data_IF_815964370564
#
_entry.id   IF_815964370564
#
_cell.length_a   1.000
_cell.length_b   1.000
_cell.length_c   1.000
_cell.angle_alpha   90.00
_cell.angle_beta   90.00
_cell.angle_gamma   90.00
#
_symmetry.space_group_name_H-M   'P 1'
#
loop_
_entity.id
_entity.type
_entity.pdbx_description
1 polymer ?
#
# COMPACT_ATOMS: atom_id res chain seq x y z
N UNK A 1 -7.72 -0.60 10.22
CA UNK A 1 -7.42 0.39 10.28
C UNK A 1 -8.11 1.56 11.06
N UNK A 2 -6.64 2.58 11.38
CA UNK A 2 -7.23 3.56 12.26
C UNK A 2 -6.66 4.88 11.90
N UNK A 3 -7.63 6.19 11.56
CA UNK A 3 -7.18 7.17 11.00
C UNK A 3 -7.34 8.09 12.15
N UNK A 4 -5.81 8.68 12.07
CA UNK A 4 -5.59 9.47 13.15
C UNK A 4 -6.19 11.41 12.73
N UNK A 5 -6.39 12.23 13.81
CA UNK A 5 -6.04 13.72 13.37
C UNK A 5 -5.45 14.44 14.00
N UNK A 6 -4.67 15.29 13.24
CA UNK A 6 -5.33 16.12 12.14
C UNK A 6 -4.74 15.08 10.46
N UNK A 7 -4.26 14.43 10.79
CA UNK A 7 -3.43 13.64 9.83
C UNK A 7 -2.71 12.16 10.06
N UNK A 8 -2.89 11.16 9.55
CA UNK A 8 -2.43 9.80 9.51
C UNK A 8 -3.20 9.28 9.13
N UNK A 9 -2.49 7.24 8.62
CA UNK A 9 -3.48 6.06 8.42
C UNK A 9 -2.77 4.89 8.95
N UNK A 10 -2.79 4.43 9.75
CA UNK A 10 -2.52 2.66 9.86
C UNK A 10 -3.57 1.52 9.13
N UNK A 11 -2.98 0.79 8.82
CA UNK A 11 -3.79 -0.50 8.07
C UNK A 11 -2.83 -1.44 8.80
N UNK A 12 -3.42 -2.36 9.32
CA UNK A 12 -2.60 -3.85 9.89
C UNK A 12 -3.52 -4.94 9.67
N UNK A 13 -2.78 -5.78 9.38
CA UNK A 13 -3.59 -7.18 9.36
C UNK A 13 -2.33 -8.55 9.84
N UNK A 14 -2.86 -9.55 10.40
CA UNK A 14 -2.32 -10.71 11.30
C UNK A 14 -1.38 -11.17 9.94
N UNK A 15 -0.52 -11.81 10.12
CA UNK A 15 0.57 -12.63 9.61
C UNK A 15 -0.59 -14.04 9.47
N UNK A 16 -0.88 -14.27 8.41
CA UNK A 16 -1.64 -15.72 8.27
C UNK A 16 -0.86 -17.08 8.49
N UNK A 17 0.55 -17.30 8.18
CA UNK A 17 1.51 -18.07 8.15
C UNK A 17 2.86 -17.20 7.59
N UNK A 18 3.87 -18.47 8.25
CA UNK A 18 5.16 -17.96 8.31
C UNK A 18 5.80 -17.77 6.11
N UNK A 19 4.68 -18.05 5.24
CA UNK A 19 5.08 -18.37 3.99
C UNK A 19 4.67 -16.57 3.30
N UNK A 20 3.90 -16.42 4.52
CA UNK A 20 3.50 -14.74 3.87
C UNK A 20 4.79 -14.12 4.43
N UNK A 21 5.30 -13.18 3.04
CA UNK A 21 6.24 -12.41 2.86
C UNK A 21 6.33 -11.10 3.26
N UNK A 22 5.41 -10.23 2.85
CA UNK A 22 4.65 -8.95 2.66
C UNK A 22 3.71 -8.54 3.00
N UNK A 23 3.24 -7.19 3.39
CA UNK A 23 1.60 -6.39 3.12
C UNK A 23 2.31 -4.90 2.79
N UNK A 24 1.08 -5.20 1.52
CA UNK A 24 1.34 -3.84 0.89
C UNK A 24 -0.04 -3.16 0.92
N UNK A 25 -0.25 -1.75 0.94
CA UNK A 25 -1.69 -1.30 0.47
C UNK A 25 -1.69 -0.19 -0.44
N UNK A 26 -2.68 -0.06 -1.26
CA UNK A 26 -2.94 1.34 -2.20
C UNK A 26 -4.17 2.03 -1.58
N UNK A 27 -4.28 2.98 -1.50
CA UNK A 27 -5.72 3.80 -0.95
C UNK A 27 -5.70 4.90 -2.33
N UNK A 28 -7.19 5.13 -2.82
CA UNK A 28 -7.81 5.98 -3.44
C UNK A 28 -8.65 7.09 -2.70
N UNK A 29 -8.65 8.08 -2.33
CA UNK A 29 -9.54 8.86 -1.55
C UNK A 29 -10.47 9.50 -2.62
N UNK A 30 -11.51 9.30 -2.30
CA UNK A 30 -12.78 9.90 -3.40
C UNK A 30 -12.55 10.06 -4.51
N UNK A 31 -11.16 8.89 -5.36
CA UNK A 31 -11.20 8.54 -6.65
C UNK A 31 -11.32 6.90 -6.89
N UNK A 32 -12.08 5.90 -6.67
CA UNK A 32 -11.98 4.61 -7.08
C UNK A 32 -11.41 4.17 -8.58
N UNK A 33 -11.37 5.32 -9.81
CA UNK A 33 -10.46 5.13 -10.82
C UNK A 33 -9.39 5.83 -10.85
N UNK A 34 -8.80 6.03 -10.29
CA UNK A 34 -8.07 7.03 -10.29
C UNK A 34 -6.44 6.02 -10.57
N UNK A 35 -5.35 6.10 -11.30
CA UNK A 35 -4.18 5.56 -11.70
C UNK A 35 -3.05 6.02 -10.59
N UNK A 36 -3.70 6.82 -10.06
CA UNK A 36 -2.07 7.11 -9.11
C UNK A 36 -2.73 6.93 -7.58
N UNK A 37 -2.31 6.23 -6.60
CA UNK A 37 -2.85 5.74 -4.90
C UNK A 37 -2.38 7.28 -4.59
N UNK A 38 -3.40 7.63 -3.68
CA UNK A 38 -3.19 8.72 -2.93
C UNK A 38 -2.25 8.52 -1.32
N UNK A 39 -1.94 7.03 -1.21
CA UNK A 39 -1.70 6.49 -0.44
C UNK A 39 -0.74 4.94 -1.30
N UNK A 40 0.38 4.60 -0.67
CA UNK A 40 1.09 3.42 -2.02
C UNK A 40 2.29 3.26 -0.56
N UNK A 41 2.21 2.10 0.53
CA UNK A 41 3.28 1.59 0.92
C UNK A 41 3.34 0.30 1.17
N UNK A 42 4.53 -0.37 2.00
CA UNK A 42 4.28 -1.62 2.38
C UNK A 42 5.15 -1.93 3.44
N UNK A 43 5.13 -3.17 3.71
CA UNK A 43 5.87 -3.71 4.86
C UNK A 43 6.20 -4.96 4.43
N UNK A 44 7.24 -5.53 4.99
CA UNK A 44 8.09 -7.04 5.60
C UNK A 44 8.19 -7.25 6.97
N UNK A 45 8.02 -6.45 7.80
CA UNK A 45 7.79 -5.90 9.17
C UNK A 45 7.02 -6.78 10.12
N UNK A 46 7.26 -7.72 10.66
CA UNK A 46 6.33 -8.29 11.39
C UNK A 46 6.52 -7.77 13.11
N UNK A 47 5.44 -6.92 13.50
CA UNK A 47 4.86 -6.64 14.77
C UNK A 47 4.15 -6.81 15.20
N UNK A 48 4.36 -7.48 16.79
CA UNK A 48 3.22 -8.40 17.69
C UNK A 48 2.47 -9.74 16.65
N UNK A 49 2.91 -9.78 15.69
CA UNK A 49 2.26 -11.16 14.66
C UNK A 49 1.73 -10.36 13.48
N UNK A 50 0.87 -9.17 13.05
CA UNK A 50 0.41 -8.45 12.69
C UNK A 50 1.87 -7.41 11.57
N UNK A 51 1.19 -7.56 10.42
CA UNK A 51 1.75 -6.34 9.32
C UNK A 51 1.22 -5.16 9.73
N UNK A 52 1.71 -3.91 10.07
CA UNK A 52 1.55 -2.75 10.32
C UNK A 52 2.47 -1.62 9.03
N UNK A 53 1.68 -1.10 8.04
CA UNK A 53 1.85 0.00 7.56
C UNK A 53 1.33 1.14 8.16
N UNK A 54 1.95 2.30 8.12
CA UNK A 54 1.40 3.45 8.36
C UNK A 54 2.18 4.98 7.49
N UNK A 55 0.85 5.65 7.05
CA UNK A 55 1.10 6.71 6.35
C UNK A 55 1.32 8.15 7.54
N UNK A 56 1.58 8.91 8.01
CA UNK A 56 2.04 9.77 8.44
C UNK A 56 1.57 11.15 7.81
N UNK A 57 0.95 11.02 6.88
CA UNK A 57 1.15 12.41 5.49
C UNK A 57 -0.29 12.48 5.28
N UNK A 58 -1.32 11.62 5.30
CA UNK A 58 -2.26 11.28 4.70
C UNK A 58 -3.77 12.04 5.54
N UNK A 59 -3.99 13.33 4.94
CA UNK A 59 -5.63 14.14 5.54
C UNK A 59 -6.71 13.15 5.04
N UNK A 60 -7.46 12.29 6.03
CA UNK A 60 -8.56 11.73 5.78
C UNK A 60 -9.29 12.84 6.49
N UNK A 61 -10.81 12.95 5.30
CA UNK A 61 -11.91 13.53 6.50
C UNK A 61 -13.48 12.83 6.18
N UNK A 62 -14.07 13.31 7.52
CA UNK A 62 -15.54 12.96 7.23
C UNK A 62 -16.12 13.15 6.37
N UNK A 63 -16.75 12.42 6.09
CA UNK A 63 -17.32 12.05 4.37
C UNK A 63 -16.63 11.41 3.09
N UNK A 64 -15.37 11.12 3.49
CA UNK A 64 -14.40 10.68 2.49
C UNK A 64 -14.93 9.59 2.44
N UNK A 65 -14.73 9.00 1.01
CA UNK A 65 -14.52 7.31 -0.05
C UNK A 65 -13.43 6.97 0.16
N UNK A 66 -12.89 5.78 1.00
CA UNK A 66 -11.92 5.22 0.65
C UNK A 66 -11.82 4.01 -0.15
N UNK A 67 -10.94 3.94 -1.24
CA UNK A 67 -10.73 2.72 -2.32
C UNK A 67 -9.40 2.45 -1.59
N UNK A 68 -9.68 1.14 -1.21
CA UNK A 68 -8.33 0.50 -0.63
C UNK A 68 -8.14 -1.04 -1.11
N UNK A 69 -6.82 -0.71 -1.42
CA UNK A 69 -6.32 -2.71 -2.26
C UNK A 69 -5.29 -2.99 -1.37
N UNK A 70 -5.43 -4.16 -0.62
CA UNK A 70 -5.02 -4.64 0.03
C UNK A 70 -3.70 -5.61 -0.58
N UNK A 71 -2.46 -6.22 -0.44
CA UNK A 71 -1.81 -6.82 -1.19
C UNK A 71 -1.33 -7.81 -0.04
N UNK A 72 -0.52 -9.31 -0.15
CA UNK A 72 0.24 -10.11 0.78
C UNK A 72 0.72 -10.70 -0.16
N UNK A 73 2.22 -10.47 -0.29
CA UNK A 73 2.86 -11.95 -0.83
C UNK A 73 3.47 -12.64 -0.17
N UNK A 74 3.57 -13.91 -1.02
CA UNK A 74 4.04 -15.10 -0.12
C UNK A 74 5.08 -15.80 -1.19
N UNK A 75 5.82 -16.72 -0.09
CA UNK A 75 7.20 -16.90 -0.16
C UNK A 75 7.21 -17.92 -2.07
N UNK A 76 6.16 -18.49 -1.99
CA UNK A 76 6.15 -19.25 -3.90
C UNK A 76 5.61 -18.27 -4.91
N UNK A 77 5.66 -16.94 -4.69
CA UNK A 77 5.40 -16.17 -5.35
C UNK A 77 3.89 -15.63 -5.69
N UNK A 78 3.30 -16.65 -4.63
CA UNK A 78 1.37 -16.06 -4.64
C UNK A 78 1.55 -14.81 -4.26
N UNK A 79 0.06 -13.93 -4.79
CA UNK A 79 -0.12 -12.47 -4.23
C UNK A 79 -1.46 -12.94 -4.17
N UNK A 80 -1.71 -12.24 -2.85
CA UNK A 80 -3.61 -12.17 -2.48
C UNK A 80 -3.33 -10.86 -2.77
N UNK A 81 -4.59 -10.70 -3.16
CA UNK A 81 -4.93 -9.14 -3.86
C UNK A 81 -6.69 -8.91 -3.43
N UNK A 82 -6.87 -7.83 -2.30
CA UNK A 82 -8.31 -7.95 -1.68
C UNK A 82 -8.79 -6.03 -1.82
N UNK A 83 -9.52 -5.75 -2.87
CA UNK A 83 -9.56 -4.57 -2.46
C UNK A 83 -11.44 -4.23 -1.55
N UNK A 84 -11.22 -3.25 -0.28
CA UNK A 84 -12.57 -2.84 -0.06
C UNK A 84 -12.93 -1.11 0.04
N UNK A 85 -13.89 -0.97 -0.09
CA UNK A 85 -14.71 0.22 -0.22
C UNK A 85 -14.93 0.42 1.15
N UNK A 86 -14.65 1.89 1.87
CA UNK A 86 -14.23 2.25 3.13
C UNK A 86 -15.23 3.80 3.53
N UNK A 87 -16.06 4.32 3.84
CA UNK A 87 -16.92 5.51 3.98
C UNK A 87 -16.16 5.86 5.36
N UNK A 88 -15.76 7.03 5.54
CA UNK A 88 -14.94 7.80 6.70
C UNK A 88 -16.24 8.99 6.87
N UNK A 89 -17.29 8.37 8.29
CA UNK A 89 -17.79 8.69 9.25
C UNK A 89 -17.36 9.89 10.26
N UNK A 90 -18.16 11.13 10.49
CA UNK A 90 -18.13 11.73 11.27
C UNK A 90 -17.73 11.01 12.57
N UNK A 91 -16.83 11.12 13.30
CA UNK A 91 -17.06 10.96 15.38
C UNK A 91 -18.42 11.31 15.58
N UNK A 92 -19.38 10.40 16.00
CA UNK A 92 -20.27 10.52 17.12
C UNK A 92 -20.45 11.52 17.99
N UNK A 93 -20.88 12.88 17.95
CA UNK A 93 -20.63 13.54 18.91
C UNK A 93 -21.90 12.84 20.06
N UNK A 94 -21.46 11.77 21.27
CA UNK A 94 -22.22 11.27 22.20
C UNK A 94 -22.28 12.38 23.13
N UNK A 95 -23.42 13.68 23.02
CA UNK A 95 -23.71 14.47 23.85
C UNK A 95 -24.86 13.55 24.51
N UNK A 96 -24.53 12.62 25.40
CA UNK A 96 -25.74 11.96 26.41
C UNK A 96 -25.79 12.97 27.81
N UNK A 97 -26.70 14.10 27.48
CA UNK A 97 -27.21 14.91 28.71
C UNK A 97 -28.71 14.18 28.91
N UNK A 98 -28.54 13.39 29.79
CA UNK A 98 -29.67 12.60 30.47
C UNK A 98 -30.90 13.55 30.99
N UNK A 99 -31.99 13.68 29.96
CA UNK A 99 -33.31 14.41 30.09
C UNK A 99 -33.91 13.06 30.06
N UNK A 100 -34.66 12.66 31.04
CA UNK A 100 -35.95 11.65 30.99
C UNK A 100 -37.38 12.50 30.69
N UNK A 101 -38.27 11.39 30.61
CA UNK A 101 -38.97 11.64 29.16
C UNK A 101 -40.47 12.03 29.36
N UNK A 102 -41.31 12.62 28.25
CA UNK A 102 -42.22 12.60 28.23
C UNK A 102 -43.54 11.69 26.82
N UNK A 103 -44.07 11.65 26.84
CA UNK A 103 -44.91 10.52 26.00
C UNK A 103 -45.63 11.50 24.97
N UNK A 104 -45.74 10.94 23.66
CA UNK A 104 -46.94 10.53 22.99
C UNK A 104 -46.86 10.46 21.63
N UNK A 105 -47.58 8.67 20.98
CA UNK A 105 -48.30 8.80 20.18
C UNK A 105 -48.00 8.75 18.84
N UNK A 106 -47.62 7.94 17.57
CA UNK A 106 -48.57 7.16 16.15
C UNK A 106 -48.61 7.74 14.96
N UNK A 107 -47.94 7.18 14.35
CA UNK A 107 -48.47 6.87 12.89
C UNK A 107 -48.30 6.22 12.27
N UNK A 108 -48.63 5.02 11.61
CA UNK A 108 -48.21 4.23 10.27
C UNK A 108 -48.78 5.03 9.39
N UNK A 109 -47.74 5.11 8.29
CA UNK A 109 -48.00 4.07 6.81
C UNK A 109 -47.09 4.11 5.70
N UNK A 110 -46.31 2.56 5.12
CA UNK A 110 -45.94 2.36 4.07
C UNK A 110 -45.75 3.29 3.05
N UNK A 111 -44.35 2.52 2.57
CA UNK A 111 -44.52 2.22 1.04
C UNK A 111 -43.13 1.97 0.36
N UNK A 112 -42.14 0.98 -0.17
CA UNK A 112 -41.56 0.50 -0.66
C UNK A 112 -40.15 -0.13 -0.31
N UNK A 113 -40.55 -1.53 -1.05
CA UNK A 113 -39.59 -2.78 -0.62
C UNK A 113 -38.16 -2.07 -1.01
N UNK A 114 -36.67 -2.09 -0.50
CA UNK A 114 -35.41 -2.63 -0.86
C UNK A 114 -34.97 -3.73 0.12
N UNK A 115 -34.47 -4.88 -0.35
CA UNK A 115 -33.43 -5.76 0.03
C UNK A 115 -33.39 -5.83 1.60
N UNK A 116 -33.26 -6.83 2.25
CA UNK A 116 -32.61 -7.55 3.49
C UNK A 116 -31.94 -8.12 3.27
N UNK A 117 -30.84 -7.50 2.67
CA UNK A 117 -29.46 -8.16 3.07
C UNK A 117 -28.15 -6.58 2.72
N UNK A 118 -28.02 -6.36 4.33
CA UNK A 118 -26.67 -5.72 4.50
C UNK A 118 -27.43 -5.22 6.49
N UNK A 119 -27.73 -6.02 7.43
CA UNK A 119 -27.77 -5.82 8.68
C UNK A 119 -25.90 -6.01 9.45
N UNK A 120 -25.37 -4.61 9.15
CA UNK A 120 -24.37 -4.59 9.81
C UNK A 120 -24.82 -3.67 11.18
N UNK A 121 -24.95 -4.59 12.43
CA UNK A 121 -25.23 -4.12 13.56
C UNK A 121 -24.02 -2.99 13.89
N UNK A 122 -24.15 -1.74 13.65
CA UNK A 122 -23.25 -0.66 13.70
C UNK A 122 -23.02 -0.02 15.61
N UNK A 123 -21.68 -0.88 15.88
CA UNK A 123 -21.58 -0.18 17.39
C UNK A 123 -21.25 1.14 17.70
N UNK A 124 -22.51 1.48 18.73
CA UNK A 124 -22.87 2.55 18.92
C UNK A 124 -21.36 3.33 19.71
N UNK A 125 -20.50 2.92 20.24
CA UNK A 125 -19.01 3.44 20.84
C UNK A 125 -18.35 3.88 19.81
N UNK A 126 -18.45 2.41 18.35
CA UNK A 126 -17.07 2.81 17.20
C UNK A 126 -17.83 3.55 16.18
N UNK A 127 -18.88 2.88 15.46
CA UNK A 127 -19.87 3.57 14.45
C UNK A 127 -19.09 2.97 13.50
N UNK A 128 -18.90 1.45 13.17
CA UNK A 128 -18.18 0.80 12.43
C UNK A 128 -19.01 -0.36 11.88
N UNK A 129 -19.06 -0.91 10.86
CA UNK A 129 -19.69 -2.14 10.33
C UNK A 129 -18.88 -3.07 10.61
N UNK A 130 -19.28 -3.91 11.10
CA UNK A 130 -18.33 -5.30 10.70
C UNK A 130 -18.75 -6.26 9.89
N UNK A 131 -18.08 -6.45 8.98
CA UNK A 131 -17.40 -6.96 7.53
C UNK A 131 -16.47 -7.35 8.05
N UNK A 132 -16.02 -9.16 7.54
CA UNK A 132 -14.92 -10.00 7.55
C UNK A 132 -13.54 -9.50 6.36
N UNK A 133 -13.34 -8.33 7.09
CA UNK A 133 -12.30 -7.84 6.59
C UNK A 133 -10.93 -8.06 6.85
N UNK A 134 -10.56 -8.59 5.70
CA UNK A 134 -8.73 -9.11 5.97
C UNK A 134 -7.81 -7.87 6.71
N UNK A 135 -8.17 -6.70 6.95
CA UNK A 135 -7.70 -5.66 7.95
C UNK A 135 -8.36 -5.63 9.55
N UNK A 136 -7.98 -5.66 10.25
CA UNK A 136 -7.47 -5.75 11.71
C UNK A 136 -8.26 -3.85 11.85
N UNK A 137 -9.34 -3.74 12.35
CA UNK A 137 -9.81 -2.06 12.72
C UNK A 137 -10.11 -1.86 14.18
N UNK A 138 -9.06 -1.20 14.73
CA UNK A 138 -9.55 -0.75 15.88
C UNK A 138 -8.99 0.51 15.87
N UNK A 139 -9.70 1.43 16.84
CA UNK A 139 -9.61 2.65 17.09
C UNK A 139 -9.77 3.17 18.66
N UNK A 140 -8.03 3.60 19.21
CA UNK A 140 -8.01 4.16 20.03
C UNK A 140 -8.20 5.48 20.41
N UNK A 141 -9.59 5.55 21.70
CA UNK A 141 -9.67 6.45 22.06
C UNK A 141 -8.50 6.61 23.86
N UNK A 142 -8.38 7.70 23.73
CA UNK A 142 -7.51 7.90 24.77
C UNK A 142 -6.05 7.90 25.03
N UNK A 143 -5.37 8.68 25.09
CA UNK A 143 -4.35 9.48 26.19
C UNK A 143 -3.37 8.18 27.00
N UNK A 144 -2.33 8.47 26.80
CA UNK A 144 -1.06 8.42 28.04
C UNK A 144 0.50 7.52 27.31
N UNK A 145 1.29 8.07 27.15
CA UNK A 145 2.62 7.16 27.39
C UNK A 145 3.26 6.36 26.06
N UNK A 146 4.46 6.64 25.48
CA UNK A 146 5.31 5.86 25.24
C UNK A 146 5.97 6.39 23.62
N UNK A 147 5.96 7.13 22.66
CA UNK A 147 6.86 7.10 21.99
C UNK A 147 8.37 6.21 21.66
N UNK A 148 8.36 4.70 21.15
CA UNK A 148 9.79 4.81 20.77
C UNK A 148 10.35 5.83 19.31
N UNK A 149 11.23 6.52 20.00
CA UNK A 149 12.33 7.74 18.96
C UNK A 149 12.24 6.76 17.69
N UNK A 150 11.94 7.44 16.71
CA UNK A 150 12.72 7.65 15.07
C UNK A 150 13.68 6.78 14.89
N UNK A 151 13.65 6.23 13.77
CA UNK A 151 14.94 6.09 12.75
C UNK A 151 14.79 6.09 12.12
N UNK A 152 14.15 7.03 11.17
CA UNK A 152 14.21 7.80 9.58
C UNK A 152 14.14 9.35 9.77
N UNK A 153 15.50 9.90 9.84
CA UNK A 153 15.65 11.22 9.43
C UNK A 153 15.22 11.38 7.85
N UNK A 154 13.74 12.07 7.60
CA UNK A 154 13.47 12.17 6.09
C UNK A 154 14.22 14.06 6.55
N UNK A 155 15.01 14.58 5.74
CA UNK A 155 15.40 16.02 5.26
C UNK A 155 14.68 16.51 4.82
N UNK A 156 13.82 17.71 5.56
CA UNK A 156 13.03 18.50 5.25
C UNK A 156 13.11 19.33 3.94
N UNK A 157 14.46 19.55 3.40
CA UNK A 157 14.29 20.44 2.04
C UNK A 157 14.19 20.02 0.59
N UNK A 158 13.73 18.79 0.94
CA UNK A 158 13.14 18.90 -0.69
C UNK A 158 11.29 18.86 -1.18
N UNK A 159 11.22 19.58 -2.04
CA UNK A 159 9.69 19.57 -2.38
C UNK A 159 9.18 17.92 -2.97
N UNK A 160 8.34 18.18 -3.35
CA UNK A 160 7.50 17.06 -3.70
C UNK A 160 8.25 16.06 -4.91
N UNK A 161 8.83 15.21 -4.21
CA UNK A 161 9.65 14.52 -5.32
C UNK A 161 8.74 13.29 -6.11
N UNK A 162 8.52 13.66 -7.57
CA UNK A 162 7.79 13.06 -8.65
C UNK A 162 8.54 11.48 -8.39
N UNK A 163 7.85 10.58 -7.85
CA UNK A 163 8.37 9.28 -7.54
C UNK A 163 8.00 8.30 -9.30
N UNK A 164 9.05 7.66 -9.48
CA UNK A 164 9.23 7.12 -11.06
C UNK A 164 9.20 5.70 -10.66
N UNK A 165 8.80 4.70 -11.90
CA UNK A 165 8.41 3.07 -11.85
C UNK A 165 9.90 2.90 -12.68
N UNK A 166 11.00 3.66 -12.55
CA UNK A 166 12.83 3.81 -12.93
C UNK A 166 13.26 2.69 -11.93
N UNK A 167 14.00 2.01 -12.13
CA UNK A 167 15.07 1.26 -11.57
C UNK A 167 16.26 1.38 -12.24
N UNK A 168 17.71 1.54 -11.75
CA UNK A 168 19.30 1.17 -12.36
C UNK A 168 19.46 -0.19 -11.55
N UNK A 169 20.02 -0.89 -12.89
CA UNK A 169 21.07 -1.84 -12.89
C UNK A 169 22.34 -1.74 -13.03
N UNK A 170 23.62 -1.99 -12.56
CA UNK A 170 24.70 -2.18 -13.01
C UNK A 170 25.21 -3.37 -13.38
N UNK A 171 25.51 -3.33 -14.34
CA UNK A 171 25.87 -4.74 -15.17
C UNK A 171 26.32 -5.46 -14.70
N UNK A 172 26.41 -6.60 -14.45
CA UNK A 172 27.40 -7.70 -14.19
C UNK A 172 27.30 -9.09 -15.06
N UNK A 173 28.53 -9.79 -15.27
CA UNK A 173 30.08 -9.22 -15.15
C UNK A 173 29.76 -7.38 -15.88
N UNK A 174 31.07 -6.49 -15.39
CA UNK A 174 31.01 -5.45 -16.09
C UNK A 174 30.43 -5.24 -17.79
N UNK A 175 29.50 -4.86 -18.46
CA UNK A 175 29.35 -4.80 -19.79
C UNK A 175 30.85 -4.49 -21.08
N UNK A 176 31.58 -5.37 -21.24
CA UNK A 176 32.16 -5.00 -22.63
C UNK A 176 31.66 -3.22 -23.22
N UNK A 177 32.81 -2.40 -23.16
CA UNK A 177 32.64 -0.82 -23.29
C UNK A 177 31.55 -1.19 -24.87
N UNK A 178 31.80 -2.15 -25.83
CA UNK A 178 31.13 -2.21 -26.96
C UNK A 178 29.67 -2.19 -26.30
N UNK A 179 28.73 -2.47 -26.06
CA UNK A 179 27.46 -2.33 -25.43
C UNK A 179 26.88 -0.57 -25.35
N UNK A 180 27.78 0.04 -25.27
CA UNK A 180 27.44 1.88 -24.99
C UNK A 180 26.53 1.99 -26.60
N UNK A 181 27.19 1.35 -27.52
CA UNK A 181 27.00 2.48 -28.55
C UNK A 181 26.11 1.32 -29.57
N UNK A 182 25.38 -0.12 -29.30
CA UNK A 182 25.78 -1.38 -30.27
C UNK A 182 24.02 -1.18 -30.35
N UNK A 183 23.23 -1.02 -31.16
CA UNK A 183 21.90 -0.84 -31.41
C UNK A 183 21.12 -2.18 -31.52
N UNK A 184 22.26 -3.29 -31.90
CA UNK A 184 21.56 -4.86 -31.98
C UNK A 184 21.74 -5.67 -30.50
N UNK A 185 21.54 -4.70 -29.28
CA UNK A 185 22.10 -5.11 -28.15
C UNK A 185 20.29 -5.22 -27.79
N UNK A 186 19.32 -6.09 -27.34
CA UNK A 186 18.08 -6.05 -26.49
C UNK A 186 18.81 -5.72 -25.20
N UNK A 187 18.57 -4.66 -24.79
CA UNK A 187 18.67 -4.27 -23.08
C UNK A 187 17.44 -4.43 -22.67
N UNK A 188 16.24 -4.24 -22.84
CA UNK A 188 15.03 -5.21 -22.44
C UNK A 188 15.04 -6.50 -21.80
N UNK A 189 15.95 -7.56 -22.90
CA UNK A 189 15.59 -8.62 -23.21
C UNK A 189 16.70 -9.33 -22.30
N UNK A 190 18.05 -8.18 -22.21
CA UNK A 190 18.89 -8.80 -20.99
C UNK A 190 18.38 -8.73 -19.30
N UNK A 191 17.58 -7.38 -19.10
CA UNK A 191 16.91 -6.92 -18.09
C UNK A 191 15.90 -8.29 -17.60
N UNK A 192 15.20 -8.47 -18.30
CA UNK A 192 14.17 -9.47 -18.61
C UNK A 192 14.78 -10.56 -17.86
N UNK A 193 16.04 -11.36 -18.81
CA UNK A 193 16.80 -12.65 -17.80
C UNK A 193 17.19 -12.25 -16.93
N UNK A 194 18.14 -11.32 -16.64
CA UNK A 194 18.19 -11.02 -15.09
C UNK A 194 17.23 -11.09 -14.22
N UNK A 195 15.90 -10.85 -14.76
CA UNK A 195 15.01 -9.98 -13.51
C UNK A 195 14.11 -12.27 -13.37
N UNK A 196 14.36 -13.03 -14.34
CA UNK A 196 14.19 -14.45 -14.84
C UNK A 196 15.05 -15.20 -13.83
N UNK A 197 16.33 -15.10 -14.89
CA UNK A 197 17.38 -15.85 -14.16
C UNK A 197 18.06 -15.84 -12.46
N UNK A 198 18.50 -14.50 -12.15
CA UNK A 198 19.25 -13.95 -10.39
C UNK A 198 17.60 -13.91 -10.14
N UNK A 199 16.91 -13.27 -10.17
CA UNK A 199 15.70 -13.16 -9.24
C UNK A 199 14.55 -13.77 -8.62
N UNK A 200 14.42 -14.82 -9.92
CA UNK A 200 13.33 -15.57 -9.83
C UNK A 200 12.06 -15.41 -9.88
N UNK A 201 11.86 -13.95 -11.04
CA UNK A 201 10.59 -13.05 -11.44
C UNK A 201 10.56 -13.32 -12.46
N UNK A 202 9.60 -14.68 -12.98
CA UNK A 202 9.93 -14.85 -14.57
C UNK A 202 8.34 -14.07 -14.72
N UNK A 203 7.29 -14.31 -14.11
CA UNK A 203 6.13 -13.80 -14.43
C UNK A 203 5.95 -11.90 -14.65
N UNK A 204 6.79 -11.57 -13.25
CA UNK A 204 7.02 -10.10 -13.57
C UNK A 204 7.64 -9.24 -15.08
N UNK A 205 8.58 -10.33 -15.08
CA UNK A 205 9.89 -9.73 -16.02
C UNK A 205 9.59 -10.45 -17.67
N UNK A 206 8.17 -10.78 -17.73
CA UNK A 206 7.57 -11.36 -18.52
C UNK A 206 6.19 -10.36 -19.25
N UNK A 207 5.51 -10.11 -18.03
CA UNK A 207 4.43 -9.58 -18.20
C UNK A 207 4.28 -7.48 -18.14
N UNK A 208 5.32 -7.61 -16.98
CA UNK A 208 5.88 -6.06 -16.16
C UNK A 208 6.88 -5.63 -16.81
N UNK A 209 7.83 -5.59 -17.26
CA UNK A 209 9.05 -5.07 -17.69
C UNK A 209 8.43 -4.55 -18.95
N UNK A 210 8.73 -2.67 -19.09
CA UNK A 210 8.12 -2.20 -19.91
C UNK A 210 9.36 -1.52 -20.42
N UNK A 211 10.52 -1.23 -20.73
CA UNK A 211 11.92 -0.98 -21.22
C UNK A 211 12.88 -0.90 -20.10
N UNK A 212 14.30 -1.02 -21.26
CA UNK A 212 15.67 -1.39 -20.95
C UNK A 212 16.26 -0.07 -21.74
N UNK A 213 16.76 0.88 -21.14
CA UNK A 213 17.45 1.83 -21.59
C UNK A 213 19.20 2.42 -20.94
N UNK A 214 19.91 2.37 -21.98
CA UNK A 214 21.30 2.34 -21.55
C UNK A 214 21.54 4.17 -20.43
N UNK A 215 22.40 3.71 -19.52
CA UNK A 215 22.66 5.11 -18.97
C UNK A 215 23.80 5.08 -17.99
N UNK A 216 24.48 5.44 -18.86
CA UNK A 216 26.16 5.71 -18.92
C UNK A 216 26.99 3.94 -18.77
N UNK A 217 27.28 3.54 -17.03
CA UNK A 217 27.69 2.62 -17.35
C UNK A 217 26.82 1.77 -17.03
N UNK A 218 25.36 1.53 -16.76
CA UNK A 218 24.14 1.34 -16.22
C UNK A 218 23.12 1.29 -17.39
N UNK A 219 21.98 0.35 -16.76
CA UNK A 219 20.84 0.15 -17.36
C UNK A 219 19.75 0.71 -16.53
N UNK A 220 19.28 1.60 -16.97
CA UNK A 220 18.20 2.05 -16.02
C UNK A 220 16.75 1.36 -17.25
N UNK A 221 15.52 0.97 -16.17
CA UNK A 221 14.92 -0.03 -16.75
C UNK A 221 13.42 0.30 -15.91
N UNK A 222 12.38 0.08 -16.74
CA UNK A 222 10.99 0.93 -16.08
C UNK A 222 10.38 -0.29 -15.93
N UNK A 223 9.10 -0.81 -14.82
CA UNK A 223 8.29 -1.36 -14.24
C UNK A 223 6.87 -0.60 -14.62
N UNK A 224 5.78 -1.35 -15.14
CA UNK A 224 4.97 -0.89 -15.24
C UNK A 224 4.12 -0.38 -14.37
N UNK A 225 4.05 -0.69 -12.98
CA UNK A 225 3.54 -0.38 -11.51
C UNK A 225 5.04 0.10 -10.67
N UNK A 226 4.29 1.10 -10.01
CA UNK A 226 5.07 1.20 -8.78
C UNK A 226 5.56 -0.44 -7.58
N UNK A 227 4.45 -1.28 -7.64
CA UNK A 227 4.70 -2.00 -6.70
C UNK A 227 5.54 -2.95 -7.47
N UNK A 228 5.44 -3.72 -8.60
CA UNK A 228 6.52 -3.94 -9.79
C UNK A 228 8.12 -3.35 -9.43
N UNK A 229 7.76 -2.33 -8.86
CA UNK A 229 9.46 -1.49 -8.63
C UNK A 229 9.84 -2.56 -7.57
N UNK A 230 8.72 -2.36 -6.72
CA UNK A 230 9.23 -2.52 -5.08
C UNK A 230 9.53 -4.19 -4.82
N UNK A 231 8.67 -5.23 -5.58
CA UNK A 231 8.42 -6.30 -6.37
C UNK A 231 10.28 -6.73 -6.11
N UNK A 232 11.09 -5.96 -7.54
CA UNK A 232 12.36 -6.40 -7.88
C UNK A 232 13.45 -5.56 -6.44
N UNK A 233 12.93 -4.37 -6.22
CA UNK A 233 14.19 -4.23 -4.77
C UNK A 233 13.85 -4.85 -4.22
N UNK A 234 13.03 -5.31 -3.41
CA UNK A 234 12.61 -6.87 -2.11
C UNK A 234 13.81 -7.89 -2.64
N UNK A 235 13.40 -8.44 -3.85
CA UNK A 235 13.86 -10.15 -4.25
C UNK A 235 15.64 -9.33 -4.37
N UNK A 236 15.80 -8.25 -4.99
CA UNK A 236 17.23 -8.17 -5.07
C UNK A 236 18.02 -7.67 -3.88
N UNK A 237 17.36 -7.19 -3.03
CA UNK A 237 17.98 -7.32 -1.39
C UNK A 237 17.70 -8.68 -0.87
N UNK A 238 17.02 -10.03 -0.96
CA UNK A 238 16.28 -11.03 -0.18
C UNK A 238 17.85 -11.86 -0.56
N UNK A 239 18.23 -11.55 -1.97
CA UNK A 239 19.17 -12.15 -2.82
C UNK A 239 21.30 -11.64 -2.87
N UNK A 240 20.78 -10.41 -1.70
CA UNK A 240 21.93 -9.60 -1.39
C UNK A 240 22.31 -8.97 -2.53
N UNK A 241 21.55 -8.85 -3.70
CA UNK A 241 22.50 -7.54 -4.84
C UNK A 241 22.34 -6.25 -4.86
N UNK A 242 23.24 -5.78 -4.73
CA UNK A 242 23.53 -4.45 -4.66
C UNK A 242 23.28 -3.71 -6.13
N UNK A 243 23.86 -4.57 -6.93
CA UNK A 243 23.21 -4.18 -8.29
C UNK A 243 22.01 -3.64 -9.04
N UNK A 244 20.96 -3.42 -8.52
CA UNK A 244 19.65 -3.30 -8.75
C UNK A 244 19.54 -2.01 -7.72
N UNK A 245 19.10 -0.93 -7.77
CA UNK A 245 19.04 0.19 -7.19
C UNK A 245 17.68 1.10 -7.56
N UNK A 246 17.09 2.00 -6.82
CA UNK A 246 15.88 2.41 -6.98
C UNK A 246 16.62 4.28 -7.58
N UNK A 247 15.98 4.06 -8.87
CA UNK A 247 16.25 5.15 -9.69
C UNK A 247 15.96 6.72 -8.57
N UNK A 248 15.33 7.14 -7.91
CA UNK A 248 14.53 8.22 -7.57
C UNK A 248 15.29 8.23 -6.35
N UNK A 249 16.30 7.28 -5.61
CA UNK A 249 16.98 7.25 -4.43
C UNK A 249 18.71 8.32 -5.15
N UNK A 250 19.13 8.26 -6.32
CA UNK A 250 20.05 8.88 -7.12
C UNK A 250 20.32 10.07 -7.53
N UNK A 251 18.38 10.71 -7.25
CA UNK A 251 17.87 12.10 -7.68
C UNK A 251 17.38 12.67 -6.87
#
# INVERSE_FOLDING_TARGET
MAIYDPKGIELSTRRPNSTAQYFAVEMFVNNPNGTTPDVSHNTSEVVYGKYIVRDTEAIIRPGDVLNITAYMGFSDGAVLKHTTKFYVFPPRTTTSTPTMPTSSENQDLSTGGYSDELDCEIDPTTNLCFDNSFIDVRTFSDRVRGQPEKLVQTDPSRGPKVRTNYLIMEPYPRLPEHFRNDPSIDLTAYVRRFLTDVLNLKQLADTNLVSGRPAGNAIVFEMDTLIDKLQVLYHAKQKGLTTVQDYDALH
#
